data_IF_709743755517
#
_entry.id   IF_709743755517
#
_cell.length_a   1.000
_cell.length_b   1.000
_cell.length_c   1.000
_cell.angle_alpha   90.00
_cell.angle_beta   90.00
_cell.angle_gamma   90.00
#
_symmetry.space_group_name_H-M   'P 1'
#
loop_
_entity.id
_entity.type
_entity.pdbx_description
1 polymer ?
#
# COMPACT_ATOMS: atom_id res chain seq x y z
N UNK A 1 17.50 6.33 12.03
CA UNK A 1 16.12 6.89 11.80
C UNK A 1 15.00 5.95 12.03
N UNK A 2 14.38 6.13 12.76
CA UNK A 2 13.29 5.29 13.02
C UNK A 2 12.10 5.86 12.06
N UNK A 3 11.11 4.94 11.39
CA UNK A 3 10.40 5.18 10.14
C UNK A 3 10.70 5.59 8.85
N UNK A 4 9.63 6.36 8.28
CA UNK A 4 9.92 7.12 6.74
C UNK A 4 10.83 7.66 6.35
N UNK A 5 11.75 7.28 5.42
CA UNK A 5 13.24 7.04 5.08
C UNK A 5 13.82 5.94 5.54
N UNK A 6 13.67 4.81 6.05
CA UNK A 6 14.50 3.61 6.40
C UNK A 6 13.45 2.66 6.39
N UNK A 7 14.34 1.30 6.78
CA UNK A 7 13.65 0.21 6.22
C UNK A 7 12.24 -0.37 7.35
N UNK A 8 11.37 -0.70 7.02
CA UNK A 8 10.69 -1.12 7.96
C UNK A 8 10.30 -2.65 7.94
N UNK A 9 10.59 -3.39 9.25
CA UNK A 9 10.34 -4.61 9.08
C UNK A 9 8.52 -4.91 9.29
N UNK A 10 7.56 -6.10 8.34
CA UNK A 10 6.44 -5.59 8.82
C UNK A 10 5.93 -6.49 9.32
N UNK A 11 6.88 -8.26 9.28
CA UNK A 11 6.26 -9.66 10.02
C UNK A 11 6.48 -10.36 8.21
N UNK A 12 6.08 -11.73 8.69
CA UNK A 12 5.95 -12.83 7.53
C UNK A 12 5.14 -12.57 6.34
N UNK A 13 4.97 -12.67 5.50
CA UNK A 13 4.35 -12.76 4.04
C UNK A 13 3.33 -13.42 4.83
N UNK A 14 3.74 -14.87 5.32
CA UNK A 14 2.38 -15.99 5.46
C UNK A 14 1.56 -15.65 6.86
N UNK A 15 1.77 -14.77 7.93
CA UNK A 15 0.71 -14.21 8.78
C UNK A 15 -0.07 -12.96 8.28
N UNK A 16 0.71 -12.24 7.20
CA UNK A 16 0.24 -11.12 6.46
C UNK A 16 -0.93 -11.54 5.71
N UNK A 17 -0.88 -12.56 4.76
CA UNK A 17 -1.49 -13.29 4.07
C UNK A 17 -2.96 -13.49 5.14
N UNK A 18 -2.23 -14.50 6.12
CA UNK A 18 -3.33 -15.12 6.99
C UNK A 18 -4.67 -14.03 7.29
N UNK A 19 -4.12 -13.07 7.82
CA UNK A 19 -4.48 -11.92 8.17
C UNK A 19 -5.42 -11.12 7.37
N UNK A 20 -4.88 -10.77 6.08
CA UNK A 20 -6.08 -10.42 5.17
C UNK A 20 -7.24 -11.44 4.88
N UNK A 21 -7.38 -12.78 4.80
CA UNK A 21 -7.54 -14.06 4.70
C UNK A 21 -9.27 -13.79 5.97
N UNK A 22 -8.23 -13.27 6.80
CA UNK A 22 -9.37 -13.48 8.06
C UNK A 22 -9.86 -11.98 8.60
N UNK A 23 -9.94 -10.95 7.44
CA UNK A 23 -10.26 -9.45 8.05
C UNK A 23 -10.57 -9.07 5.81
N UNK A 24 -11.27 -10.11 5.60
CA UNK A 24 -11.51 -9.84 3.71
C UNK A 24 -11.10 -8.37 3.33
N UNK A 25 -9.37 -8.67 2.95
CA UNK A 25 -8.53 -8.09 2.44
C UNK A 25 -8.42 -6.47 2.86
N UNK A 26 -9.12 -6.35 4.68
CA UNK A 26 -8.85 -4.93 5.16
C UNK A 26 -7.33 -4.25 4.88
N UNK A 27 -6.86 -3.28 4.64
CA UNK A 27 -5.51 -3.03 4.80
C UNK A 27 -4.99 -2.74 5.76
N UNK A 28 -4.33 -3.28 6.12
CA UNK A 28 -2.88 -3.11 7.57
C UNK A 28 -2.43 -1.39 7.62
N UNK A 29 -2.63 -1.35 8.50
CA UNK A 29 -1.88 0.32 8.69
C UNK A 29 -0.83 0.13 9.18
N UNK A 30 0.88 0.72 8.48
CA UNK A 30 2.04 0.85 8.99
C UNK A 30 2.50 2.03 9.35
N UNK A 31 2.32 2.34 10.89
CA UNK A 31 2.27 4.55 10.89
C UNK A 31 3.67 3.95 11.29
N UNK A 32 4.68 3.58 11.19
CA UNK A 32 6.34 4.02 11.08
C UNK A 32 7.00 4.31 9.65
N UNK A 33 6.43 4.03 8.53
CA UNK A 33 6.48 4.30 7.44
C UNK A 33 5.71 5.02 6.66
N UNK A 34 4.41 5.44 7.09
CA UNK A 34 3.56 5.82 6.73
C UNK A 34 2.58 5.18 5.16
N UNK A 35 2.41 4.15 5.60
CA UNK A 35 1.75 3.07 4.45
C UNK A 35 1.23 2.08 5.07
N UNK A 36 0.05 1.32 3.78
CA UNK A 36 -0.14 -0.14 4.04
C UNK A 36 -0.04 -0.92 3.51
N UNK A 37 0.14 -1.91 3.83
CA UNK A 37 -0.30 -3.14 2.96
C UNK A 37 -1.14 -3.93 2.69
N UNK A 38 -1.44 -3.79 1.14
CA UNK A 38 -2.06 -4.03 0.84
C UNK A 38 -2.47 -5.55 0.04
N UNK A 39 -3.87 -6.49 -0.10
CA UNK A 39 -3.57 -7.65 -0.62
C UNK A 39 -3.90 -7.55 -2.33
N UNK A 40 -3.29 -6.91 -2.64
CA UNK A 40 -3.71 -6.79 -4.36
C UNK A 40 -4.01 -8.29 -5.26
N UNK A 41 -4.45 -8.66 -6.45
CA UNK A 41 -4.68 -9.68 -6.89
C UNK A 41 -3.39 -10.10 -7.43
N UNK A 42 -3.06 -11.23 -6.24
CA UNK A 42 -1.44 -12.49 -6.73
C UNK A 42 -0.55 -11.92 -5.73
N UNK A 43 -0.68 -10.51 -4.75
CA UNK A 43 -0.10 -10.59 -4.35
C UNK A 43 0.19 -9.58 -3.04
N UNK A 44 0.99 -8.87 -2.06
CA UNK A 44 1.33 -8.18 -0.96
C UNK A 44 1.67 -6.62 -1.74
N UNK A 45 1.36 -5.65 -1.64
CA UNK A 45 1.97 -4.33 -1.97
C UNK A 45 1.74 -3.53 -0.77
N UNK A 46 3.06 -2.36 -0.80
CA UNK A 46 2.88 -1.21 0.27
C UNK A 46 2.82 0.29 -0.32
N UNK A 47 1.03 0.44 0.20
CA UNK A 47 0.88 1.51 -0.72
C UNK A 47 1.12 2.67 -0.14
N UNK A 48 1.97 4.00 -0.44
CA UNK A 48 2.36 4.96 0.25
C UNK A 48 1.01 5.99 0.88
N UNK A 49 0.74 6.02 1.86
CA UNK A 49 -0.21 6.72 2.64
C UNK A 49 -0.17 8.48 2.50
N UNK A 50 0.09 8.62 1.22
CA UNK A 50 0.07 9.98 0.41
C UNK A 50 -0.59 10.46 -0.54
N UNK A 51 -1.72 11.33 -0.86
CA UNK A 51 -2.52 11.69 -1.90
C UNK A 51 -1.85 12.05 -3.23
N UNK A 52 -1.32 11.66 -3.74
CA UNK A 52 -0.69 11.73 -5.36
C UNK A 52 -1.47 13.16 -6.02
N UNK A 53 -2.62 13.70 -5.39
CA UNK A 53 -3.13 15.06 -5.95
C UNK A 53 -1.73 16.11 -4.95
N UNK A 54 -2.38 16.29 -3.89
CA UNK A 54 -1.48 17.52 -3.39
C UNK A 54 -0.75 16.72 -1.75
N UNK A 55 -0.36 15.45 -1.36
CA UNK A 55 0.31 15.05 -0.76
C UNK A 55 -0.07 15.15 0.94
N UNK A 56 -1.37 15.13 0.75
CA UNK A 56 -2.50 14.87 1.68
C UNK A 56 -2.20 13.39 2.55
N UNK A 57 -2.39 13.26 3.85
CA UNK A 57 -2.23 11.65 4.28
C UNK A 57 -3.94 10.82 3.91
N UNK A 58 -3.63 10.00 3.28
CA UNK A 58 -5.34 9.24 2.79
C UNK A 58 -5.22 8.17 3.86
N UNK A 59 -6.81 8.45 4.65
CA UNK A 59 -7.42 6.90 5.46
C UNK A 59 -7.93 6.08 4.80
N UNK A 60 -8.00 4.94 5.22
CA UNK A 60 -9.04 3.98 4.78
C UNK A 60 -10.41 4.06 5.72
N UNK A 61 -11.50 3.70 5.26
CA UNK A 61 -12.90 4.34 5.20
C UNK A 61 -13.30 2.87 5.63
N UNK A 62 -13.52 2.48 6.45
CA UNK A 62 -14.32 1.00 6.71
C UNK A 62 -15.70 0.73 6.06
N UNK A 63 -16.49 1.77 6.43
CA UNK A 63 -17.49 1.81 6.42
C UNK A 63 -17.49 1.93 4.47
N UNK A 64 -17.00 2.58 4.08
CA UNK A 64 -16.81 2.61 2.45
C UNK A 64 -16.63 1.75 1.32
N UNK A 65 -15.17 1.02 2.62
CA UNK A 65 -14.68 -0.27 2.30
C UNK A 65 -13.16 0.45 0.83
N UNK A 66 -13.03 1.65 0.74
CA UNK A 66 -11.52 2.48 -0.08
C UNK A 66 -11.36 3.53 0.57
N UNK A 67 -10.20 4.13 0.28
CA UNK A 67 -9.34 5.01 1.02
C UNK A 67 -10.25 6.34 0.43
N UNK A 68 -10.43 6.88 0.80
CA UNK A 68 -10.72 8.90 0.96
C UNK A 68 -10.12 9.36 1.45
N UNK A 69 -9.14 10.52 0.29
CA UNK A 69 -8.66 11.43 0.83
C UNK A 69 -9.83 12.60 1.46
N UNK A 70 -9.39 13.38 2.57
CA UNK A 70 -10.54 14.00 3.62
C UNK A 70 -9.99 15.57 2.97
N UNK A 71 -8.88 16.08 1.95
CA UNK A 71 -8.64 17.17 1.59
C UNK A 71 -9.80 17.63 0.05
N UNK A 72 -9.79 16.58 -0.94
CA UNK A 72 -10.62 16.85 -1.99
C UNK A 72 -11.34 15.65 -2.30
N UNK A 73 -11.33 14.86 -1.62
CA UNK A 73 -12.38 13.83 -2.04
C UNK A 73 -12.13 12.68 -3.50
N UNK A 74 -10.50 12.46 -3.29
CA UNK A 74 -9.71 11.44 -4.34
C UNK A 74 -9.91 10.16 -3.20
N UNK A 75 -10.54 9.86 -4.49
CA UNK A 75 -10.59 8.29 -3.73
C UNK A 75 -10.07 6.80 -4.31
N UNK A 76 -9.34 5.88 -3.89
CA UNK A 76 -8.24 4.54 -4.29
C UNK A 76 -9.56 3.63 -3.88
N UNK A 77 -8.87 2.41 -4.39
CA UNK A 77 -9.57 1.09 -4.62
C UNK A 77 -8.49 0.42 -3.16
N UNK A 78 -9.05 -0.48 -2.46
CA UNK A 78 -8.65 -0.73 -1.38
C UNK A 78 -7.57 -1.78 -1.47
N UNK A 79 -7.59 -2.98 -2.34
CA UNK A 79 -6.53 -3.82 -2.93
C UNK A 79 -5.44 -3.69 -3.48
N UNK A 80 -6.04 -2.12 -4.64
CA UNK A 80 -4.62 -2.08 -5.50
C UNK A 80 -4.24 -0.88 -5.59
N UNK A 81 -4.90 0.26 -4.80
CA UNK A 81 -4.90 1.75 -4.31
C UNK A 81 -5.03 2.82 -5.93
N UNK A 82 -5.47 2.12 -6.90
CA UNK A 82 -5.85 2.78 -8.45
C UNK A 82 -6.88 3.42 -7.93
N UNK A 83 -6.74 4.87 -8.90
CA UNK A 83 -7.65 6.13 -8.49
C UNK A 83 -9.06 5.39 -8.75
N UNK A 84 -10.39 5.91 -7.44
CA UNK A 84 -11.56 5.40 -7.90
C UNK A 84 -12.19 7.01 -8.80
N UNK A 85 -11.92 7.90 -7.89
CA UNK A 85 -12.66 9.73 -8.20
C UNK A 85 -11.40 10.21 -7.61
N UNK A 86 -11.29 11.20 -8.87
CA UNK A 86 -9.99 12.46 -8.89
C UNK A 86 -10.88 13.88 -7.82
N UNK A 87 -10.10 14.33 -7.56
CA UNK A 87 -8.74 15.22 -8.48
C UNK A 87 -7.56 14.02 -9.02
N UNK A 88 -6.84 13.86 -7.57
CA UNK A 88 -5.88 12.49 -8.13
C UNK A 88 -5.58 11.91 -9.39
N UNK A 89 -4.53 12.33 -9.77
CA UNK A 89 -4.36 12.12 -11.08
C UNK A 89 -3.54 10.35 -11.42
N UNK A 90 -3.38 10.15 -10.23
CA UNK A 90 -2.22 8.50 -10.63
C UNK A 90 -3.09 7.74 -9.21
N UNK A 91 -2.91 6.70 -9.06
CA UNK A 91 -2.30 5.66 -8.12
C UNK A 91 -1.96 6.11 -7.12
N UNK A 92 -2.39 5.70 -5.64
CA UNK A 92 -1.01 5.66 -4.71
C UNK A 92 0.37 5.19 -4.74
N UNK A 93 1.01 5.94 -4.48
CA UNK A 93 2.74 4.81 -5.39
C UNK A 93 3.03 3.90 -4.27
N UNK A 94 3.62 3.03 -4.53
CA UNK A 94 4.38 2.05 -3.48
C UNK A 94 5.54 1.99 -3.39
N UNK A 95 5.75 1.57 -2.22
CA UNK A 95 6.89 1.56 -1.73
C UNK A 95 7.55 0.01 -2.02
N UNK A 96 9.02 0.18 -2.82
CA UNK A 96 9.88 -1.17 -2.27
C UNK A 96 9.39 -2.65 -1.66
N UNK A 97 9.29 -4.08 -1.65
CA UNK A 97 9.36 -4.89 -0.27
C UNK A 97 10.44 -5.41 -0.98
N UNK A 98 11.07 -6.32 -0.39
CA UNK A 98 11.76 -7.40 0.12
C UNK A 98 11.39 -8.23 0.48
N UNK A 99 11.63 -9.84 0.49
CA UNK A 99 11.73 -10.93 1.53
C UNK A 99 12.76 -11.22 2.07
N UNK A 100 12.84 -11.37 3.00
CA UNK A 100 14.53 -11.92 4.19
C UNK A 100 14.13 -13.58 3.80
N UNK A 101 15.32 -14.22 4.14
CA UNK A 101 15.26 -15.77 4.14
C UNK A 101 14.32 -16.54 4.93
N UNK A 102 13.88 -15.81 6.13
CA UNK A 102 12.70 -16.53 7.11
C UNK A 102 11.66 -16.12 7.09
N UNK A 103 11.67 -15.08 5.61
CA UNK A 103 9.87 -15.44 4.92
C UNK A 103 9.40 -13.54 5.80
N UNK A 104 10.41 -12.85 6.43
CA UNK A 104 10.07 -11.58 6.65
C UNK A 104 9.76 -10.42 5.52
N UNK A 105 8.81 -9.75 5.53
CA UNK A 105 8.97 -8.65 4.70
C UNK A 105 9.23 -7.27 5.03
N UNK A 106 10.40 -6.99 4.59
CA UNK A 106 10.60 -5.50 4.63
C UNK A 106 10.57 -4.37 3.85
N UNK A 107 10.01 -3.20 3.47
CA UNK A 107 9.25 -2.29 3.18
C UNK A 107 10.60 -1.23 3.03
N UNK A 108 11.08 -0.41 1.93
CA UNK A 108 11.96 0.12 1.46
C UNK A 108 10.97 1.60 1.76
N UNK A 109 10.73 2.81 2.82
CA UNK A 109 10.11 3.86 2.84
C UNK A 109 10.71 4.73 3.02
N UNK A 110 11.47 4.79 1.88
CA UNK A 110 12.60 6.11 0.64
C UNK A 110 11.68 6.64 0.11
N UNK A 111 10.65 8.04 0.27
CA UNK A 111 10.07 8.77 -0.47
C UNK A 111 10.19 9.05 -1.94
N UNK A 112 11.57 9.30 -2.29
CA UNK A 112 12.48 8.92 -3.42
C UNK A 112 12.36 7.81 -4.52
N UNK A 113 12.54 6.88 -3.36
CA UNK A 113 12.21 5.33 -4.35
C UNK A 113 11.39 4.85 -4.20
N UNK A 114 10.22 5.20 -4.83
CA UNK A 114 8.70 4.62 -5.17
C UNK A 114 8.02 3.92 -6.45
N UNK A 115 7.58 3.19 -6.54
CA UNK A 115 6.76 3.05 -7.73
C UNK A 115 6.02 3.71 -8.00
N UNK A 116 6.12 4.58 -9.23
CA UNK A 116 4.77 5.04 -9.84
C UNK A 116 4.42 4.34 -10.77
N UNK A 117 3.04 4.47 -11.26
CA UNK A 117 2.61 3.25 -11.92
C UNK A 117 1.65 3.91 -12.52
N UNK A 118 0.95 3.42 -13.63
CA UNK A 118 -0.26 3.57 -14.10
C UNK A 118 -1.58 3.63 -13.97
N UNK A 119 -2.47 3.92 -14.65
CA UNK A 119 -4.15 4.33 -13.75
C UNK A 119 -4.55 2.83 -13.90
N UNK A 120 -4.05 2.21 -14.62
CA UNK A 120 -5.20 0.68 -14.10
C UNK A 120 -3.63 0.18 -13.28
N UNK A 121 -4.49 -1.64 -13.08
CA UNK A 121 -4.07 -1.91 -12.44
C UNK A 121 -2.99 -2.77 -13.15
N UNK A 122 -1.92 -3.66 -13.07
CA UNK A 122 -0.98 -4.44 -13.63
C UNK A 122 -0.13 -4.92 -12.68
N UNK A 123 0.16 -6.53 -12.84
CA UNK A 123 0.68 -7.29 -11.65
C UNK A 123 2.00 -7.43 -11.89
N UNK A 124 2.82 -6.73 -12.64
CA UNK A 124 4.23 -6.44 -13.14
C UNK A 124 4.91 -5.47 -12.20
N UNK A 125 3.59 -5.08 -11.06
CA UNK A 125 3.99 -4.14 -9.86
C UNK A 125 4.48 -5.03 -8.53
N UNK A 126 3.76 -6.38 -8.90
CA UNK A 126 3.64 -7.51 -8.43
C UNK A 126 5.50 -7.75 -7.16
N UNK A 127 6.46 -7.03 -6.36
CA UNK A 127 7.49 -7.80 -6.05
C UNK A 127 7.15 -9.00 -4.89
N UNK A 128 6.13 -8.77 -4.25
CA UNK A 128 6.11 -9.94 -3.12
C UNK A 128 4.73 -10.81 -3.72
N UNK A 129 4.73 -11.81 -4.48
CA UNK A 129 3.65 -12.75 -5.52
C UNK A 129 3.61 -13.97 -4.44
N UNK A 130 2.17 -13.83 -4.41
CA UNK A 130 1.33 -15.16 -4.10
C UNK A 130 1.90 -16.54 -4.71
N UNK A 131 1.97 -17.70 -4.28
CA UNK A 131 2.34 -18.64 -5.11
C UNK A 131 1.34 -19.17 -5.02
#
# INVERSE_FOLDING_TARGET
VVGLGAPVAVGKATEILRQFAATNDRPILIREGRFFLLHAPGGIIAAYRKCTHLGCTVPFSTEKDLFECPCHGSRYDKRTAVVLKSPAPKPLQLFHITQSQSGVLVVDTNPLNVIDRGQEWDDRYLEIREG
#
